data_IF_181011844416
#
_entry.id   IF_181011844416
#
_cell.length_a   1.000
_cell.length_b   1.000
_cell.length_c   1.000
_cell.angle_alpha   90.00
_cell.angle_beta   90.00
_cell.angle_gamma   90.00
#
_symmetry.space_group_name_H-M   'P 1'
#
loop_
_entity.id
_entity.type
_entity.pdbx_description
1 polymer ?
#
# COMPACT_ATOMS: atom_id res chain seq x y z
N UNK A 1 0.60 17.72 11.06
CA UNK A 1 0.80 16.44 10.78
C UNK A 1 1.19 15.80 9.33
N UNK A 2 1.53 14.88 8.86
CA UNK A 2 1.56 14.42 7.76
C UNK A 2 -0.04 14.39 7.55
N UNK A 3 -0.24 14.63 6.52
CA UNK A 3 -1.67 14.45 5.64
C UNK A 3 -2.04 12.65 5.21
N UNK A 4 -2.95 12.35 5.51
CA UNK A 4 -3.63 11.06 4.91
C UNK A 4 -2.96 10.53 3.71
N UNK A 5 -2.81 11.30 2.32
CA UNK A 5 -1.59 11.20 1.20
C UNK A 5 -0.56 10.62 1.52
N UNK A 6 0.26 11.47 2.81
CA UNK A 6 1.59 11.53 2.96
C UNK A 6 2.16 10.59 3.80
N UNK A 7 0.86 10.15 4.53
CA UNK A 7 0.84 8.69 5.33
C UNK A 7 0.89 7.34 4.25
N UNK A 8 0.17 7.38 3.24
CA UNK A 8 -0.21 6.37 2.43
C UNK A 8 0.94 6.46 1.11
N UNK A 9 1.25 7.43 0.48
CA UNK A 9 2.58 7.62 0.20
C UNK A 9 3.47 6.59 0.68
N UNK A 10 3.98 7.12 1.88
CA UNK A 10 5.11 6.67 2.63
C UNK A 10 4.72 4.91 3.00
N UNK A 11 4.07 4.83 3.10
CA UNK A 11 3.19 3.29 3.11
C UNK A 11 3.13 2.10 2.33
N UNK A 12 2.88 2.80 1.19
CA UNK A 12 3.45 2.26 0.09
C UNK A 12 4.74 1.65 -0.35
N UNK A 13 5.30 2.91 -0.29
CA UNK A 13 7.08 3.25 -0.69
C UNK A 13 7.65 1.87 0.06
N UNK A 14 7.31 2.08 1.48
CA UNK A 14 7.87 0.94 1.96
C UNK A 14 7.33 -0.40 1.80
N UNK A 15 5.81 -0.69 1.45
CA UNK A 15 5.67 -1.76 0.98
C UNK A 15 6.25 -2.26 -0.32
N UNK A 16 6.51 -1.40 -0.97
CA UNK A 16 6.85 -1.33 -2.37
C UNK A 16 9.04 -1.95 -2.04
N UNK A 17 9.42 -1.56 -1.07
CA UNK A 17 10.27 -2.26 0.00
C UNK A 17 10.16 -3.37 0.15
N UNK A 18 9.26 -3.53 0.81
CA UNK A 18 9.09 -4.97 1.65
C UNK A 18 9.32 -5.90 0.34
N UNK A 19 8.00 -5.85 -0.91
CA UNK A 19 7.94 -6.88 -1.79
C UNK A 19 9.15 -7.00 -2.68
N UNK A 20 10.29 -6.30 -3.00
CA UNK A 20 11.57 -6.34 -3.81
C UNK A 20 12.43 -7.10 -2.53
N UNK A 21 12.68 -7.01 -1.50
CA UNK A 21 13.14 -7.77 -0.47
C UNK A 21 12.49 -9.16 -0.33
N UNK A 22 11.04 -9.49 -0.65
CA UNK A 22 10.62 -10.77 -0.77
C UNK A 22 11.10 -11.56 -1.74
N UNK A 23 10.94 -10.84 -2.65
CA UNK A 23 11.24 -11.21 -4.14
C UNK A 23 12.83 -11.95 -4.37
N UNK A 24 13.82 -10.93 -3.60
CA UNK A 24 15.32 -11.14 -3.51
C UNK A 24 15.52 -12.61 -3.12
N UNK A 25 14.30 -12.82 -1.87
CA UNK A 25 14.78 -14.07 -0.81
C UNK A 25 14.16 -15.42 -1.88
N UNK A 26 12.97 -14.96 -2.70
CA UNK A 26 12.13 -15.91 -3.64
C UNK A 26 12.46 -15.75 -4.67
N UNK A 27 13.14 -16.25 -5.67
CA UNK A 27 13.75 -16.33 -6.86
C UNK A 27 12.27 -16.63 -7.91
N UNK A 28 11.12 -17.37 -7.76
CA UNK A 28 10.17 -18.37 -8.08
C UNK A 28 9.28 -16.62 -8.06
N UNK A 29 9.49 -15.78 -6.96
CA UNK A 29 8.39 -14.90 -6.83
C UNK A 29 8.70 -13.44 -7.22
N UNK A 30 9.86 -13.61 -7.46
CA UNK A 30 10.51 -12.29 -7.75
C UNK A 30 9.79 -11.38 -8.65
N UNK A 31 10.39 -11.89 -10.42
CA UNK A 31 9.17 -11.19 -11.46
C UNK A 31 7.91 -10.58 -10.48
N UNK A 32 6.89 -11.18 -10.14
CA UNK A 32 5.80 -10.55 -9.29
C UNK A 32 5.63 -9.70 -8.47
N UNK A 33 6.69 -10.11 -7.42
CA UNK A 33 6.97 -8.55 -6.18
C UNK A 33 7.82 -7.67 -7.20
N UNK A 34 8.35 -7.23 -7.78
CA UNK A 34 9.23 -5.93 -8.98
C UNK A 34 7.91 -5.50 -9.24
N UNK A 35 6.99 -6.28 -9.97
CA UNK A 35 5.80 -5.69 -10.90
C UNK A 35 5.08 -5.06 -9.68
N UNK A 36 4.66 -6.07 -8.31
CA UNK A 36 3.86 -5.60 -7.56
C UNK A 36 4.55 -3.99 -6.65
N UNK A 37 5.79 -4.29 -6.95
CA UNK A 37 6.40 -2.78 -6.23
C UNK A 37 6.47 -1.84 -6.95
N UNK A 38 6.45 -2.09 -8.46
CA UNK A 38 6.58 -1.05 -9.00
C UNK A 38 5.29 -0.29 -9.49
N UNK A 39 3.91 -1.28 -8.96
CA UNK A 39 2.69 -0.09 -8.91
C UNK A 39 2.24 0.93 -8.37
N UNK A 40 3.37 0.05 -6.24
CA UNK A 40 2.83 0.96 -5.29
C UNK A 40 3.91 1.88 -5.16
N UNK A 41 5.26 1.62 -6.23
CA UNK A 41 5.49 2.78 -6.19
C UNK A 41 4.96 4.23 -7.05
N UNK A 42 4.51 3.98 -8.24
CA UNK A 42 4.22 4.70 -9.20
C UNK A 42 2.85 5.61 -8.34
N UNK A 43 1.98 4.44 -7.55
CA UNK A 43 0.87 4.74 -6.46
C UNK A 43 1.47 5.98 -5.71
N UNK A 44 2.54 5.94 -4.77
CA UNK A 44 2.89 6.70 -3.66
C UNK A 44 3.51 7.63 -4.53
N UNK A 45 3.87 8.09 -5.83
CA UNK A 45 4.20 9.17 -6.21
C UNK A 45 3.43 10.11 -6.69
N UNK A 46 2.48 9.48 -7.22
CA UNK A 46 1.18 10.31 -7.63
C UNK A 46 0.33 10.84 -6.64
N UNK A 47 -0.15 9.61 -5.74
CA UNK A 47 -0.71 10.60 -4.06
C UNK A 47 -0.17 11.69 -3.70
N UNK A 48 1.26 11.29 -3.07
CA UNK A 48 2.24 12.57 -3.01
C UNK A 48 2.31 13.52 -3.70
N UNK A 49 2.13 13.87 -4.83
CA UNK A 49 2.33 14.84 -5.75
C UNK A 49 1.09 15.44 -5.92
N UNK A 50 -0.10 14.79 -6.60
CA UNK A 50 -1.20 15.45 -6.39
C UNK A 50 -2.30 14.35 -6.10
N UNK A 51 -2.57 14.79 -4.38
CA UNK A 51 -3.58 13.93 -4.02
C UNK A 51 -5.15 14.02 -4.10
N UNK A 52 -5.03 15.38 -4.71
CA UNK A 52 -6.83 15.49 -5.54
C UNK A 52 -7.12 15.01 -7.10
N UNK A 53 -5.36 14.81 -7.71
CA UNK A 53 -5.48 14.13 -8.89
C UNK A 53 -6.68 13.08 -9.21
N UNK A 54 -6.46 12.90 -10.64
CA UNK A 54 -7.46 11.60 -11.47
C UNK A 54 -6.27 10.72 -12.37
N UNK A 55 -7.45 9.72 -12.29
CA UNK A 55 -6.72 9.48 -13.96
C UNK A 55 -7.89 8.38 -14.28
N UNK A 56 -8.05 8.68 -15.42
CA UNK A 56 -9.65 7.78 -16.08
C UNK A 56 -10.90 7.90 -15.54
N UNK A 57 -11.36 9.37 -14.60
CA UNK A 57 -12.07 9.81 -14.07
C UNK A 57 -12.08 9.02 -12.53
N UNK A 58 -11.26 8.51 -11.88
CA UNK A 58 -11.09 8.05 -10.61
C UNK A 58 -10.14 8.73 -9.87
N UNK A 59 -10.30 9.09 -9.02
CA UNK A 59 -9.38 9.66 -7.90
C UNK A 59 -8.15 9.31 -7.57
N UNK A 60 -7.08 9.61 -7.03
CA UNK A 60 -5.94 9.07 -7.29
C UNK A 60 -6.14 8.23 -5.49
N UNK A 61 -6.85 9.51 -4.65
CA UNK A 61 -7.29 8.99 -3.70
C UNK A 61 -8.10 7.42 -3.18
N UNK A 62 -8.90 7.36 -3.88
CA UNK A 62 -9.68 6.20 -4.50
C UNK A 62 -9.31 4.94 -4.67
N UNK A 63 -8.20 5.26 -6.06
CA UNK A 63 -6.91 4.51 -6.50
C UNK A 63 -5.84 3.72 -5.35
N UNK A 64 -5.40 4.86 -4.43
CA UNK A 64 -4.64 4.70 -3.62
C UNK A 64 -5.73 3.47 -2.35
N UNK A 65 -6.45 3.89 -2.02
CA UNK A 65 -7.28 3.22 -0.99
C UNK A 65 -7.83 1.93 -1.14
N UNK A 66 -7.91 2.03 -2.64
CA UNK A 66 -8.43 0.50 -3.10
C UNK A 66 -6.63 -0.53 -3.26
N UNK A 67 -5.71 0.04 -3.85
CA UNK A 67 -4.79 -0.63 -3.78
C UNK A 67 -4.51 -1.04 -2.40
N UNK A 68 -4.51 -0.09 -1.34
CA UNK A 68 -3.87 -0.44 -0.19
C UNK A 68 -4.65 -1.64 0.82
N UNK A 69 -6.34 -1.69 0.14
CA UNK A 69 -7.23 -2.74 0.88
C UNK A 69 -7.20 -3.75 0.22
N UNK A 70 -6.33 -3.77 -1.17
CA UNK A 70 -6.42 -5.31 -1.81
C UNK A 70 -4.92 -5.44 -1.20
N UNK A 71 -4.07 -5.00 -1.30
CA UNK A 71 -2.71 -5.20 -0.54
C UNK A 71 -2.50 -5.76 0.65
N UNK A 72 -3.66 -5.47 1.82
CA UNK A 72 -4.14 -6.05 2.98
C UNK A 72 -4.80 -7.27 3.05
N UNK A 73 -5.62 -7.79 1.99
CA UNK A 73 -6.11 -9.13 1.39
C UNK A 73 -4.86 -9.68 0.91
N UNK A 74 -3.70 -9.22 0.48
CA UNK A 74 -2.62 -10.27 0.23
C UNK A 74 -1.94 -10.63 1.51
N UNK A 75 -1.81 -9.34 2.65
CA UNK A 75 -1.01 -9.53 3.50
C UNK A 75 -1.72 -10.63 4.58
N UNK A 76 -3.03 -10.73 4.87
CA UNK A 76 -3.61 -11.76 5.02
C UNK A 76 -3.40 -13.42 4.31
N UNK A 77 -3.54 -13.11 3.63
CA UNK A 77 -3.11 -14.26 2.58
C UNK A 77 -1.78 -15.05 2.98
N UNK A 78 -0.94 -14.04 2.70
CA UNK A 78 0.25 -14.50 3.56
C UNK A 78 0.95 -14.65 5.13
N UNK A 79 -0.40 -14.08 5.87
CA UNK A 79 -0.28 -14.74 7.41
C UNK A 79 -1.03 -15.90 7.26
N UNK A 80 -1.98 -16.42 6.39
CA UNK A 80 -2.65 -17.53 6.67
C UNK A 80 -1.23 -18.86 6.25
N UNK A 81 -0.45 -18.50 5.27
CA UNK A 81 0.47 -19.17 4.57
C UNK A 81 1.63 -19.62 5.64
N UNK A 82 1.89 -18.41 6.22
CA UNK A 82 3.46 -18.06 7.20
C UNK A 82 3.30 -18.25 8.34
N UNK A 83 2.66 -19.21 9.32
CA UNK A 83 2.53 -18.83 10.85
C UNK A 83 3.43 -18.16 11.27
N UNK A 84 4.86 -18.06 11.55
CA UNK A 84 6.09 -17.09 11.82
C UNK A 84 5.57 -15.80 11.73
N UNK A 85 4.82 -15.41 10.47
CA UNK A 85 5.43 -13.78 10.34
C UNK A 85 3.68 -13.91 10.44
N UNK A 86 2.75 -14.68 10.88
CA UNK A 86 1.35 -13.96 10.89
C UNK A 86 0.91 -12.82 11.77
N UNK A 87 1.61 -12.86 12.59
CA UNK A 87 0.77 -11.61 13.74
C UNK A 87 1.01 -10.19 13.21
N UNK A 88 2.77 -9.89 12.85
CA UNK A 88 3.04 -9.12 11.84
C UNK A 88 2.20 -8.81 10.50
N UNK A 89 1.93 -10.03 10.01
CA UNK A 89 1.43 -9.78 8.64
C UNK A 89 -0.39 -9.25 8.81
N UNK A 90 -0.83 -9.66 9.56
CA UNK A 90 -1.50 -9.57 9.98
C UNK A 90 -2.11 -7.29 10.79
N UNK A 91 -1.50 -7.16 11.13
CA UNK A 91 -1.21 -5.98 11.84
C UNK A 91 -0.72 -5.14 10.28
N UNK A 92 0.27 -5.36 9.73
CA UNK A 92 0.12 -4.72 8.64
C UNK A 92 -0.93 -4.09 7.77
N UNK A 93 -1.63 -5.65 7.37
CA UNK A 93 -3.07 -5.57 6.59
C UNK A 93 -3.80 -4.73 7.74
N UNK A 94 -4.08 -4.57 8.78
CA UNK A 94 -5.11 -3.55 9.46
C UNK A 94 -4.60 -2.32 9.27
N UNK A 95 -3.56 -1.82 9.45
CA UNK A 95 -2.54 -0.66 9.35
C UNK A 95 -2.83 -0.18 7.52
N UNK A 96 -2.51 -1.12 6.73
CA UNK A 96 -3.16 -0.72 5.12
C UNK A 96 -4.54 -0.63 5.08
N UNK A 97 -5.44 -0.97 5.70
CA UNK A 97 -6.70 -0.91 5.10
C UNK A 97 -7.33 0.24 5.92
N UNK A 98 -6.36 0.37 6.56
CA UNK A 98 -7.29 1.93 7.76
C UNK A 98 -6.77 2.74 7.02
N UNK A 99 -5.40 3.35 6.73
CA UNK A 99 -4.96 3.90 5.68
C UNK A 99 -6.04 4.19 4.33
N UNK A 100 -5.84 2.85 3.60
CA UNK A 100 -6.51 2.89 2.93
C UNK A 100 -8.26 3.63 2.49
N UNK A 101 -8.73 3.43 3.80
CA UNK A 101 -9.91 4.16 4.19
C UNK A 101 -9.67 5.58 4.05
N UNK A 102 -8.72 6.04 5.23
CA UNK A 102 -8.89 7.63 5.33
C UNK A 102 -8.48 8.46 4.15
N UNK A 103 -7.44 7.65 3.36
CA UNK A 103 -6.96 8.53 2.04
C UNK A 103 -7.77 8.74 1.23
N UNK A 104 -8.88 7.65 0.98
CA UNK A 104 -9.91 7.88 0.27
C UNK A 104 -10.86 8.76 0.62
N UNK A 105 -11.31 8.81 1.91
CA UNK A 105 -12.26 9.71 2.17
C UNK A 105 -11.45 10.74 2.34
N UNK A 106 -10.58 11.29 2.52
CA UNK A 106 -10.18 12.67 2.78
C UNK A 106 -8.31 12.50 2.88
N UNK A 107 -8.12 12.54 1.15
CA UNK A 107 -6.73 12.32 1.58
C UNK A 107 -5.62 14.27 1.47
N UNK A 108 -6.34 14.72 1.78
CA UNK A 108 -5.63 15.79 2.79
C UNK A 108 -6.04 16.04 4.38
N UNK A 109 -6.80 14.75 5.21
CA UNK A 109 -6.89 15.07 6.21
C UNK A 109 -5.60 14.54 6.88
N UNK A 110 -5.75 15.36 8.66
CA UNK A 110 -4.25 14.79 9.12
C UNK A 110 -5.01 13.99 10.06
N UNK A 111 -4.10 13.39 10.81
CA UNK A 111 -3.94 11.88 12.09
C UNK A 111 -4.55 13.50 12.84
N UNK A 112 -5.55 13.19 13.70
CA UNK A 112 -5.57 14.16 15.10
C UNK A 112 -4.67 13.08 16.28
#
# INVERSE_FOLDING_TARGET
>A
MPSHAELASKLLADAAGFFRTLGEQNAELKPQMDENAGVFDQMAGLIQQDPNGEMNGTSYAELCGRLLQDAAGFFRTLAEQNEPLKEQMEENANVFEQIGQLVAQDPNGNLD
#
